data_IF_720768707137
#
_entry.id   IF_720768707137
#
_cell.length_a   1.000
_cell.length_b   1.000
_cell.length_c   1.000
_cell.angle_alpha   90.00
_cell.angle_beta   90.00
_cell.angle_gamma   90.00
#
_symmetry.space_group_name_H-M   'P 1'
#
loop_
_entity.id
_entity.type
_entity.pdbx_description
1 polymer ?
#
# COMPACT_ATOMS: atom_id res chain seq x y z
N UNK A 1 3.31 18.56 -1.64
CA UNK A 1 2.48 17.86 -2.86
C UNK A 1 2.32 16.25 -1.91
N UNK A 2 0.95 16.06 -2.33
CA UNK A 2 0.35 14.68 -2.02
C UNK A 2 1.52 13.74 -3.11
N UNK A 3 2.16 12.84 -2.72
CA UNK A 3 2.91 11.59 -2.97
C UNK A 3 1.76 11.03 -3.91
N UNK A 4 2.27 10.70 -5.37
CA UNK A 4 1.50 9.60 -5.96
C UNK A 4 1.51 8.18 -5.45
N UNK A 5 0.14 7.54 -5.80
CA UNK A 5 0.79 5.56 -5.52
C UNK A 5 1.49 5.39 -6.30
N UNK A 6 2.32 4.59 -5.71
CA UNK A 6 3.44 3.17 -7.14
C UNK A 6 2.78 1.82 -6.92
N UNK A 7 2.78 1.56 -8.01
CA UNK A 7 2.39 -0.08 -8.46
C UNK A 7 3.31 -0.28 -8.66
N UNK A 8 2.89 -1.91 -8.54
CA UNK A 8 4.60 -2.49 -8.59
C UNK A 8 3.87 -3.91 -9.52
N UNK A 9 3.94 -4.47 -10.51
CA UNK A 9 3.98 -5.71 -11.12
C UNK A 9 5.09 -6.56 -10.65
N UNK A 10 4.44 -8.35 -10.78
CA UNK A 10 5.38 -9.35 -10.06
C UNK A 10 4.79 -10.05 -11.03
N UNK A 11 5.53 -11.29 -11.36
CA UNK A 11 5.86 -12.78 -12.33
C UNK A 11 6.19 -13.40 -10.91
N UNK A 12 5.61 -14.45 -10.67
CA UNK A 12 6.16 -15.47 -9.48
C UNK A 12 7.15 -14.26 -8.08
N UNK A 13 6.36 -14.11 -7.77
CA UNK A 13 6.79 -13.00 -6.65
C UNK A 13 7.50 -11.93 -6.81
N UNK A 14 8.82 -12.20 -8.37
CA UNK A 14 9.81 -11.44 -8.47
C UNK A 14 8.98 -10.30 -9.27
N UNK A 15 9.45 -8.62 -8.97
CA UNK A 15 9.29 -7.59 -9.35
C UNK A 15 9.86 -7.37 -11.23
N UNK A 16 8.70 -7.13 -11.89
CA UNK A 16 8.86 -7.38 -13.43
C UNK A 16 9.12 -5.87 -13.77
N UNK A 17 7.85 -4.99 -13.21
CA UNK A 17 7.82 -3.44 -13.50
C UNK A 17 7.11 -2.89 -12.49
N UNK A 18 7.61 -1.41 -12.44
CA UNK A 18 7.26 -0.41 -11.63
C UNK A 18 6.36 1.22 -12.37
N UNK A 19 4.97 1.19 -11.99
CA UNK A 19 5.01 2.37 -12.30
C UNK A 19 4.73 3.28 -11.30
N UNK A 20 5.19 4.58 -11.53
CA UNK A 20 4.78 5.59 -10.93
C UNK A 20 4.05 6.96 -12.01
N UNK A 21 2.98 7.61 -11.35
CA UNK A 21 2.57 9.00 -11.83
C UNK A 21 3.31 10.47 -11.08
N UNK A 22 2.77 11.11 -12.07
CA UNK A 22 2.55 12.91 -11.01
C UNK A 22 1.12 12.98 -10.52
N UNK A 23 0.20 12.00 -11.33
CA UNK A 23 -1.22 11.87 -10.64
C UNK A 23 -1.83 12.10 -9.66
N UNK A 24 -3.06 12.69 -9.01
CA UNK A 24 -3.14 12.15 -8.09
C UNK A 24 -3.49 10.95 -7.39
N UNK A 25 -3.27 10.23 -6.48
CA UNK A 25 -3.34 8.80 -6.26
C UNK A 25 -4.49 8.08 -6.72
N UNK A 26 -5.69 8.75 -6.92
CA UNK A 26 -7.26 8.25 -7.61
C UNK A 26 -7.26 7.88 -9.09
N UNK A 27 -6.63 8.64 -9.90
CA UNK A 27 -6.39 8.97 -11.08
C UNK A 27 -5.24 8.10 -11.67
N UNK A 28 -4.28 7.89 -11.10
CA UNK A 28 -2.89 6.94 -11.33
C UNK A 28 -3.11 5.83 -11.09
N UNK A 29 -4.13 4.83 -10.22
CA UNK A 29 -4.44 3.87 -9.45
C UNK A 29 -5.27 3.63 -10.89
N UNK A 30 -6.36 4.40 -11.84
CA UNK A 30 -7.30 4.08 -12.78
C UNK A 30 -6.18 3.93 -13.46
N UNK A 31 -5.43 4.39 -14.40
CA UNK A 31 -4.79 4.78 -15.33
C UNK A 31 -3.61 3.58 -15.18
N UNK A 32 -3.34 3.00 -13.96
CA UNK A 32 -2.34 1.77 -13.78
C UNK A 32 -2.92 0.27 -14.11
N UNK A 33 -4.44 0.23 -13.43
CA UNK A 33 -5.32 -0.51 -13.55
C UNK A 33 -5.16 -0.99 -15.42
N UNK A 34 -5.74 0.14 -16.07
CA UNK A 34 -6.04 -0.01 -17.36
C UNK A 34 -4.84 -0.42 -18.06
N UNK A 35 -3.71 0.16 -18.10
CA UNK A 35 -2.59 -0.02 -18.33
C UNK A 35 -2.35 -1.63 -18.25
N UNK A 36 -2.47 -2.34 -16.60
CA UNK A 36 -2.53 -3.72 -16.09
C UNK A 36 -3.09 -5.09 -17.02
N UNK A 37 -4.44 -4.15 -16.97
CA UNK A 37 -5.82 -5.42 -17.31
C UNK A 37 -5.53 -5.54 -18.87
N UNK A 38 -4.89 -4.62 -19.97
CA UNK A 38 -4.41 -4.69 -21.15
C UNK A 38 -3.19 -5.34 -21.71
N UNK A 39 -2.40 -5.54 -20.83
CA UNK A 39 -1.16 -6.29 -20.83
C UNK A 39 -0.71 -7.69 -20.03
N UNK A 40 -1.49 -7.58 -19.11
CA UNK A 40 -1.30 -8.73 -18.03
C UNK A 40 -2.51 -9.59 -17.88
N UNK A 41 -2.59 -11.32 -17.87
CA UNK A 41 -3.28 -11.65 -16.92
C UNK A 41 -3.07 -11.61 -15.27
N UNK A 42 -4.08 -10.90 -14.44
CA UNK A 42 -3.72 -10.42 -13.09
C UNK A 42 -4.19 -11.85 -12.19
N UNK A 43 -2.89 -12.24 -11.84
CA UNK A 43 -3.58 -14.02 -10.75
C UNK A 43 -4.32 -13.33 -9.22
N UNK A 44 -2.98 -12.04 -8.94
CA UNK A 44 -4.03 -11.47 -7.26
C UNK A 44 -3.31 -10.38 -7.18
N UNK A 45 -4.17 -9.49 -6.18
CA UNK A 45 -3.71 -7.82 -5.91
C UNK A 45 -3.41 -7.89 -4.34
N UNK A 46 -2.29 -7.52 -3.99
CA UNK A 46 -1.14 -7.29 -3.01
C UNK A 46 -1.56 -5.17 -2.26
N UNK A 47 -1.94 -4.94 -1.43
CA UNK A 47 -2.16 -3.79 -0.83
C UNK A 47 -1.51 -3.13 0.43
N UNK A 48 -0.85 -2.23 0.19
CA UNK A 48 -0.53 -1.41 2.31
C UNK A 48 -2.05 -0.82 2.82
N UNK A 49 -2.46 -1.83 3.39
CA UNK A 49 -3.53 -1.41 4.39
C UNK A 49 -3.34 -0.42 5.49
N UNK A 50 -2.28 -0.07 5.94
CA UNK A 50 -1.90 0.75 6.78
C UNK A 50 -0.73 0.33 7.70
N UNK A 51 -0.69 1.53 8.66
CA UNK A 51 -0.43 2.64 8.36
C UNK A 51 0.16 3.51 7.45
N UNK A 52 -0.45 5.17 7.04
CA UNK A 52 -0.62 5.92 6.05
C UNK A 52 -1.44 6.99 6.14
N UNK A 53 -1.49 7.51 5.26
CA UNK A 53 -2.74 8.49 4.78
C UNK A 53 -3.95 7.65 4.87
N UNK A 54 -5.15 8.53 5.77
CA UNK A 54 -6.17 8.03 5.87
C UNK A 54 -6.47 8.11 4.72
N UNK A 55 -6.78 9.25 3.54
CA UNK A 55 -7.24 8.97 2.33
C UNK A 55 -6.67 8.43 1.09
N UNK A 56 -5.59 8.15 1.57
CA UNK A 56 -5.03 7.16 0.57
C UNK A 56 -5.21 5.96 0.41
N UNK A 57 -5.49 5.10 1.83
CA UNK A 57 -5.66 4.02 2.20
C UNK A 57 -6.73 3.73 1.89
N UNK A 58 -7.87 4.76 1.98
CA UNK A 58 -8.96 4.49 1.67
C UNK A 58 -9.55 4.01 -0.17
N UNK A 59 -9.06 5.45 -0.64
CA UNK A 59 -9.24 5.31 -1.94
C UNK A 59 -8.77 3.84 -2.44
N UNK A 60 -7.10 3.90 -2.45
CA UNK A 60 -6.67 2.56 -2.85
C UNK A 60 -7.82 1.29 -2.34
N UNK A 61 -8.02 1.13 -1.41
CA UNK A 61 -9.06 0.29 -0.85
C UNK A 61 -10.41 -0.27 -1.88
N UNK A 62 -11.11 0.76 -1.35
CA UNK A 62 -12.30 1.10 -2.61
C UNK A 62 -12.12 0.33 -4.29
N UNK A 63 -10.83 1.19 -4.74
CA UNK A 63 -10.84 0.52 -5.59
C UNK A 63 -10.21 -0.59 -6.18
N UNK A 64 -9.26 -1.00 -5.45
CA UNK A 64 -8.82 -2.55 -5.89
C UNK A 64 -9.49 -3.64 -5.41
N UNK A 65 -10.53 -3.43 -4.26
CA UNK A 65 -11.62 -4.38 -3.95
C UNK A 65 -12.74 -4.18 -5.06
N UNK A 66 -12.94 -3.40 -5.98
CA UNK A 66 -14.23 -3.41 -6.65
C UNK A 66 -13.20 -4.12 -7.83
N UNK A 67 -11.92 -3.83 -8.30
CA UNK A 67 -11.54 -4.58 -9.17
C UNK A 67 -11.47 -6.17 -8.63
N UNK A 68 -11.02 -6.67 -7.29
CA UNK A 68 -11.34 -7.65 -6.90
C UNK A 68 -12.33 -8.59 -7.42
N UNK A 69 -13.18 -7.90 -7.01
CA UNK A 69 -14.95 -8.30 -7.07
C UNK A 69 -15.39 -8.38 -8.52
N UNK A 70 -14.83 -7.49 -9.44
CA UNK A 70 -15.33 -7.52 -10.49
C UNK A 70 -14.55 -9.06 -11.45
N UNK A 71 -13.67 -8.88 -11.13
CA UNK A 71 -12.30 -9.72 -12.14
C UNK A 71 -12.58 -10.97 -11.06
N UNK A 72 -13.12 -11.31 -10.24
CA UNK A 72 -12.94 -12.77 -9.10
C UNK A 72 -11.57 -13.15 -8.60
N UNK A 73 -10.69 -12.04 -8.14
CA UNK A 73 -9.45 -12.17 -7.87
C UNK A 73 -9.08 -11.78 -6.38
N UNK A 74 -8.43 -12.58 -5.87
CA UNK A 74 -7.53 -12.72 -4.67
C UNK A 74 -7.04 -11.17 -4.09
N UNK A 75 -7.53 -10.69 -3.03
CA UNK A 75 -6.98 -9.30 -2.59
C UNK A 75 -6.03 -10.15 -0.93
N UNK A 76 -5.07 -9.68 -1.13
CA UNK A 76 -4.38 -9.44 0.17
C UNK A 76 -3.71 -8.35 0.53
N UNK A 77 -3.70 -8.03 1.51
CA UNK A 77 -2.89 -6.70 2.32
C UNK A 77 -1.81 -7.12 2.98
N UNK A 78 -0.78 -6.40 3.25
CA UNK A 78 0.07 -5.93 3.64
C UNK A 78 0.33 -4.22 4.36
N UNK A 79 1.43 -4.73 5.88
CA UNK A 79 1.78 -3.83 6.17
C UNK A 79 2.22 -2.76 5.79
N UNK A 80 1.73 -1.40 5.52
CA UNK A 80 3.03 0.07 5.56
C UNK A 80 4.30 -0.52 6.06
N UNK A 81 4.46 -0.83 7.12
CA UNK A 81 5.93 -1.36 7.83
C UNK A 81 6.91 -2.10 6.87
N UNK A 82 6.57 -3.08 6.36
CA UNK A 82 6.71 -4.11 5.85
C UNK A 82 7.38 -3.24 4.26
N UNK A 83 6.60 -2.39 4.02
CA UNK A 83 6.98 -1.45 2.59
C UNK A 83 8.19 -0.49 3.11
N UNK A 84 8.44 -0.35 4.06
CA UNK A 84 9.60 0.91 4.22
C UNK A 84 10.69 0.24 5.12
N UNK A 85 11.11 -1.04 5.37
CA UNK A 85 11.58 -1.29 6.28
C UNK A 85 11.64 -1.36 7.49
N UNK A 86 10.34 -1.40 8.29
CA UNK A 86 9.82 -1.43 9.77
C UNK A 86 10.56 0.04 10.00
N UNK A 87 10.16 1.27 9.44
CA UNK A 87 10.80 2.57 9.68
C UNK A 87 10.04 3.34 9.91
N UNK A 88 10.07 4.40 10.45
CA UNK A 88 8.53 5.78 10.61
C UNK A 88 8.29 5.98 9.47
N UNK A 89 6.58 5.97 9.63
CA UNK A 89 5.54 5.98 8.71
C UNK A 89 5.00 7.49 8.65
N UNK A 90 5.06 8.55 8.03
CA UNK A 90 4.33 9.60 8.05
C UNK A 90 2.56 9.47 8.69
N UNK A 91 2.56 10.33 9.61
CA UNK A 91 1.28 10.62 10.23
C UNK A 91 0.45 12.32 9.86
N UNK A 92 0.48 12.76 10.66
CA UNK A 92 -0.68 14.12 10.53
C UNK A 92 1.02 14.67 11.24
N UNK A 93 0.51 16.10 10.69
CA UNK A 93 1.92 17.38 11.10
C UNK A 93 3.55 16.82 11.10
N UNK A 94 3.87 16.53 11.85
CA UNK A 94 5.36 16.45 11.84
C UNK A 94 5.47 14.93 13.05
N UNK A 95 4.18 14.30 13.48
CA UNK A 95 3.84 13.17 13.75
C UNK A 95 4.83 12.02 12.70
N UNK A 96 4.93 11.06 13.07
CA UNK A 96 4.87 9.50 12.59
C UNK A 96 4.47 8.26 13.45
N UNK A 97 4.05 7.60 12.82
CA UNK A 97 3.65 5.94 12.83
C UNK A 97 5.08 5.21 13.47
N UNK A 98 5.28 4.77 14.57
CA UNK A 98 6.74 4.04 14.50
C UNK A 98 6.12 2.48 15.16
N UNK A 99 6.36 1.71 14.89
CA UNK A 99 6.87 -0.38 15.18
C UNK A 99 7.45 -0.05 16.50
N UNK A 100 6.85 -0.51 17.34
CA UNK A 100 7.63 -1.07 18.64
C UNK A 100 7.90 -2.54 18.74
N UNK A 101 9.01 -3.16 19.44
CA UNK A 101 9.33 -4.56 19.20
C UNK A 101 8.31 -5.49 19.79
N UNK A 102 7.26 -5.27 20.79
CA UNK A 102 5.91 -5.49 21.35
C UNK A 102 4.66 -5.56 20.12
N UNK A 103 5.33 -4.89 19.24
CA UNK A 103 3.91 -4.78 18.11
C UNK A 103 3.35 -3.63 18.11
N UNK A 104 3.50 -2.35 19.06
CA UNK A 104 2.68 -1.08 19.25
C UNK A 104 2.93 -0.66 18.30
N UNK A 105 2.07 0.79 18.07
CA UNK A 105 2.43 1.64 16.92
C UNK A 105 1.91 2.60 17.33
N UNK A 106 2.75 3.24 18.13
CA UNK A 106 2.65 4.85 18.70
C UNK A 106 2.87 5.98 17.84
N UNK A 107 2.35 6.98 18.03
CA UNK A 107 3.35 8.81 16.88
C UNK A 107 4.52 9.28 18.01
N UNK A 108 4.96 9.57 17.24
CA UNK A 108 6.49 10.39 17.79
C UNK A 108 6.68 11.31 16.97
N UNK A 109 7.56 12.33 17.12
CA UNK A 109 7.94 13.18 16.31
C UNK A 109 9.58 12.63 16.04
N UNK A 110 9.61 12.10 14.71
CA UNK A 110 10.74 11.54 14.01
C UNK A 110 10.27 11.60 12.37
N UNK A 111 11.56 11.88 11.91
CA UNK A 111 11.11 11.82 10.02
C UNK A 111 11.16 10.60 10.08
N UNK A 112 10.16 10.61 8.69
CA UNK A 112 9.49 9.63 8.58
C UNK A 112 10.44 8.84 6.98
N UNK A 113 10.42 8.05 6.89
CA UNK A 113 10.99 7.22 5.59
C UNK A 113 9.87 6.61 4.63
N UNK A 114 10.55 7.15 3.16
CA UNK A 114 9.49 7.06 2.29
C UNK A 114 9.27 5.45 1.96
N UNK A 115 8.25 4.68 1.64
CA UNK A 115 7.86 3.49 1.32
C UNK A 115 8.72 3.45 -0.14
N UNK A 116 8.92 2.00 -0.24
CA UNK A 116 9.07 1.25 -1.39
C UNK A 116 8.83 0.07 -1.54
N UNK A 117 8.57 -0.11 -3.38
CA UNK A 117 8.21 -1.31 -3.92
C UNK A 117 9.41 -2.56 -3.96
N UNK A 118 9.11 -3.30 -2.98
CA UNK A 118 10.05 -4.36 -2.56
C UNK A 118 10.48 -5.41 -3.99
N UNK A 119 11.28 -5.38 -4.07
CA UNK A 119 12.12 -6.46 -5.15
C UNK A 119 11.23 -7.96 -5.12
N UNK A 120 10.89 -8.51 -3.95
CA UNK A 120 10.07 -10.09 -4.00
C UNK A 120 9.03 -9.80 -3.24
N UNK A 121 7.97 -10.71 -3.70
CA UNK A 121 6.45 -10.14 -2.31
C UNK A 121 6.96 -11.57 -1.74
N UNK A 122 7.42 -12.57 -1.72
CA UNK A 122 7.48 -13.91 -0.60
C UNK A 122 7.71 -13.66 0.44
N UNK A 123 8.36 -12.53 0.98
CA UNK A 123 8.99 -11.91 2.06
C UNK A 123 7.95 -11.45 3.17
N UNK A 124 6.77 -10.84 2.25
CA UNK A 124 5.74 -10.26 2.78
C UNK A 124 4.77 -10.74 3.46
N UNK A 125 3.93 -10.49 4.83
CA UNK A 125 3.25 -10.89 5.48
C UNK A 125 2.23 -10.89 5.07
N UNK A 126 1.61 -11.43 3.83
CA UNK A 126 -0.04 -11.22 2.95
C UNK A 126 -0.90 -11.52 3.86
N UNK A 127 -1.88 -10.79 4.24
CA UNK A 127 -2.96 -11.30 5.17
C UNK A 127 -4.45 -11.44 4.16
N UNK A 128 -5.53 -12.02 4.53
CA UNK A 128 -6.35 -12.07 4.11
C UNK A 128 -7.55 -11.08 4.56
N UNK A 129 -7.32 -10.30 5.89
CA UNK A 129 -7.71 -9.26 6.53
C UNK A 129 -7.58 -8.23 5.85
N UNK A 130 -7.76 -8.22 4.99
CA UNK A 130 -7.58 -6.58 3.40
C UNK A 130 -8.83 -5.55 4.04
N UNK A 131 -8.89 -5.24 5.76
CA UNK A 131 -9.61 -4.06 5.93
C UNK A 131 -8.13 -3.14 6.28
N UNK A 132 -8.68 -1.73 5.74
CA UNK A 132 -7.93 -0.74 6.27
C UNK A 132 -7.82 -0.38 7.35
N UNK A 133 -6.09 -0.38 7.79
CA UNK A 133 -6.01 -0.29 9.67
C UNK A 133 -5.59 1.46 9.02
N UNK A 134 -6.59 2.56 9.87
CA UNK A 134 -6.09 3.14 9.81
C UNK A 134 -5.55 4.30 10.91
N UNK A 135 -5.26 2.98 12.02
CA UNK A 135 -4.54 4.05 13.28
C UNK A 135 -5.32 4.80 13.62
N UNK A 136 -6.14 5.53 14.12
CA UNK A 136 -6.66 6.40 14.35
C UNK A 136 -6.56 6.62 16.29
N UNK A 137 -5.52 7.79 16.62
CA UNK A 137 -5.99 8.19 18.04
C UNK A 137 -7.25 7.74 18.62
N UNK A 138 -7.60 7.61 19.45
CA UNK A 138 -8.60 8.23 20.71
C UNK A 138 -8.74 10.05 20.45
N UNK A 139 -9.73 10.68 19.86
CA UNK A 139 -9.93 11.95 20.04
C UNK A 139 -10.04 12.21 21.67
#
# INVERSE_FOLDING_TARGET
MCKPAIVGIYENDALIQKLSGENPASDFLIEAIDYILKNYNLKSIVYANGPGSFMGIKVAYVILKTLSIARNLPLYAVSGFELNGNSPIKANKNLSFVLKDNGEIILKKVEAKEFKIPSNLSKLNKTNDILPNYIIDAV
#
